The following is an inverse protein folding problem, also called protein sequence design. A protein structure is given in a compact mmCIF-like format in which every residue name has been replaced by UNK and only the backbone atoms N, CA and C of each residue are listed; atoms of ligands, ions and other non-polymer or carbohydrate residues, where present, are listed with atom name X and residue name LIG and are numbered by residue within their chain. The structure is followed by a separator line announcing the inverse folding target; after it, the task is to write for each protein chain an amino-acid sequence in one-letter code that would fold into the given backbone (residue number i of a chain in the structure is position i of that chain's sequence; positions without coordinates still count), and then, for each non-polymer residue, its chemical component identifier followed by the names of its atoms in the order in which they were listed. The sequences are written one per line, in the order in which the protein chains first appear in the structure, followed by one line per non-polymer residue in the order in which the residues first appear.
data_IF_888264250274
#
_entry.id   IF_888264250274
#
_cell.length_a   1.000
_cell.length_b   1.000
_cell.length_c   1.000
_cell.angle_alpha   90.00
_cell.angle_beta   90.00
_cell.angle_gamma   90.00
#
_symmetry.space_group_name_H-M   'P 1'
#
loop_
_entity.id
_entity.type
_entity.pdbx_description
1 polymer ?
#
# COMPACT_ATOMS: atom_id res chain seq x y z
N UNK A 1 6.67 -7.44 -11.07
CA UNK A 1 5.49 -6.84 -12.11
C UNK A 1 4.53 -6.47 -10.57
N UNK A 2 4.26 -5.44 -10.79
CA UNK A 2 3.58 -4.20 -9.91
C UNK A 2 1.69 -4.58 -9.81
N UNK A 3 1.19 -4.93 -9.27
CA UNK A 3 -0.30 -5.23 -9.70
C UNK A 3 -0.94 -4.30 -9.21
N UNK A 4 -0.62 -3.45 -8.58
CA UNK A 4 -1.27 -1.83 -8.14
C UNK A 4 -1.53 -1.13 -9.22
N UNK A 5 -0.05 -0.93 -9.99
CA UNK A 5 0.49 -0.26 -11.08
C UNK A 5 -0.94 -0.67 -12.21
N UNK A 6 -0.65 -1.81 -12.32
CA UNK A 6 -0.95 -2.77 -13.57
C UNK A 6 -2.56 -2.66 -13.42
N UNK A 7 -3.04 -2.03 -11.84
CA UNK A 7 -4.38 -1.87 -12.05
C UNK A 7 -5.17 -1.05 -12.26
N UNK A 8 -4.16 -0.04 -12.06
CA UNK A 8 -4.77 1.69 -12.71
C UNK A 8 -4.08 2.09 -13.61
N UNK A 9 -4.31 1.18 -14.84
CA UNK A 9 -3.67 0.90 -16.37
C UNK A 9 -2.23 1.59 -16.70
N UNK A 10 -1.52 1.78 -16.02
CA UNK A 10 -0.35 1.95 -16.12
C UNK A 10 0.50 0.94 -17.28
N UNK A 11 1.45 1.48 -18.06
CA UNK A 11 2.04 0.48 -19.46
C UNK A 11 3.17 -0.08 -18.55
N UNK A 12 3.28 -0.95 -19.52
CA UNK A 12 3.38 -2.47 -18.88
C UNK A 12 5.36 -1.94 -18.57
N UNK A 13 5.94 -1.46 -19.42
CA UNK A 13 7.29 -0.51 -19.03
C UNK A 13 6.83 -0.37 -17.36
N UNK A 14 6.23 0.50 -16.93
CA UNK A 14 5.82 1.02 -15.31
C UNK A 14 5.76 0.05 -15.02
N UNK A 15 4.81 -0.50 -14.55
CA UNK A 15 4.06 -2.13 -14.11
C UNK A 15 5.04 -3.06 -14.01
N UNK A 16 5.95 -3.16 -14.78
CA UNK A 16 6.89 -4.59 -14.94
C UNK A 16 8.03 -3.99 -14.12
N UNK A 17 8.48 -2.54 -14.44
CA UNK A 17 9.44 -2.39 -13.51
C UNK A 17 10.10 -2.46 -12.03
N UNK A 18 8.82 -2.74 -11.40
CA UNK A 18 8.78 -2.99 -10.14
C UNK A 18 7.61 -4.45 -9.26
N UNK A 19 7.60 -4.71 -8.19
CA UNK A 19 6.87 -5.02 -7.72
C UNK A 19 6.16 -4.73 -6.83
N UNK A 20 4.86 -4.68 -5.79
CA UNK A 20 4.16 -3.92 -5.24
C UNK A 20 4.77 -3.96 -4.14
N UNK A 21 4.80 -4.93 -2.97
CA UNK A 21 5.31 -5.23 -1.98
C UNK A 21 6.31 -6.52 -2.25
N UNK A 22 7.19 -6.20 -1.01
CA UNK A 22 8.91 -7.36 -0.97
C UNK A 22 7.91 -8.56 -0.36
N UNK A 23 9.15 -9.42 -0.06
CA UNK A 23 8.23 -10.91 0.48
C UNK A 23 8.17 -10.73 2.02
N UNK A 24 9.19 -9.71 2.50
CA UNK A 24 8.45 -9.35 4.23
C UNK A 24 7.02 -8.44 4.27
N UNK A 25 6.53 -8.40 3.13
CA UNK A 25 5.08 -7.15 3.14
C UNK A 25 5.80 -5.94 2.73
N UNK A 26 6.90 -4.67 3.26
CA UNK A 26 7.16 -3.49 2.55
C UNK A 26 6.13 -3.73 1.54
N UNK A 27 5.65 -2.01 1.28
CA UNK A 27 5.44 -1.83 -0.04
C UNK A 27 6.47 -1.34 -0.67
N UNK A 28 7.06 -1.51 -1.97
CA UNK A 28 7.89 -1.26 -3.05
C UNK A 28 7.56 0.11 -4.19
N UNK A 29 5.92 -0.09 -4.67
CA UNK A 29 5.57 0.62 -5.44
C UNK A 29 5.93 2.04 -5.07
N UNK A 30 6.81 3.28 -6.06
CA UNK A 30 6.78 4.11 -5.29
C UNK A 30 5.20 5.26 -5.90
N UNK A 31 4.78 4.67 -6.38
CA UNK A 31 2.86 5.79 -6.38
C UNK A 31 2.09 5.16 -5.35
N UNK A 32 2.17 4.06 -4.59
CA UNK A 32 1.04 3.63 -3.52
C UNK A 32 2.37 4.07 -2.26
N UNK A 33 3.55 3.71 -2.60
CA UNK A 33 4.69 4.72 -0.79
C UNK A 33 4.60 6.23 -1.17
N UNK A 34 4.26 6.87 -2.33
CA UNK A 34 4.04 8.28 -2.00
C UNK A 34 2.74 8.64 -1.54
N UNK A 35 1.80 7.76 -1.53
CA UNK A 35 0.28 7.80 -1.38
C UNK A 35 0.32 7.82 0.15
N UNK A 36 -0.14 8.84 1.01
CA UNK A 36 -0.67 9.42 2.56
C UNK A 36 -2.28 8.74 2.51
N UNK A 37 -2.14 7.67 3.67
CA UNK A 37 -3.83 7.74 3.94
C UNK A 37 -4.21 8.56 4.38
N UNK A 38 -5.30 9.07 4.18
CA UNK A 38 -6.18 10.41 5.32
C UNK A 38 -6.78 9.68 6.21
N UNK A 39 -6.92 8.38 6.71
CA UNK A 39 -7.19 8.03 7.83
C UNK A 39 -6.35 7.51 9.04
N UNK A 40 -5.10 7.39 8.35
CA UNK A 40 -4.43 6.47 9.17
C UNK A 40 -2.89 7.21 9.18
N UNK A 41 -2.72 8.57 8.30
CA UNK A 41 -1.76 8.40 7.95
C UNK A 41 0.03 8.10 8.06
N UNK A 42 -0.99 6.75 7.33
CA UNK A 42 0.66 5.87 7.21
C UNK A 42 0.79 6.11 5.53
N UNK A 43 2.34 6.26 5.46
CA UNK A 43 2.50 6.63 3.72
C UNK A 43 3.52 5.08 3.40
N UNK A 44 5.03 5.36 2.95
CA UNK A 44 6.11 4.89 2.17
C UNK A 44 6.17 3.00 2.94
N UNK A 45 6.56 2.35 3.51
CA UNK A 45 6.82 1.33 3.88
C UNK A 45 5.32 0.70 4.59
N UNK A 46 4.58 1.12 4.70
CA UNK A 46 3.34 0.87 5.68
C UNK A 46 1.82 1.38 4.66
N UNK A 47 2.52 2.01 3.06
CA UNK A 47 1.11 2.71 2.37
C UNK A 47 0.36 1.53 2.10
N UNK A 48 -0.89 2.08 1.77
CA UNK A 48 -2.25 0.93 1.39
C UNK A 48 -3.29 1.66 0.74
N UNK A 49 -3.73 1.92 -0.41
CA UNK A 49 -5.34 1.99 -0.51
C UNK A 49 -6.32 1.83 0.33
N UNK A 50 -7.35 2.53 0.32
CA UNK A 50 -8.30 2.02 1.21
C UNK A 50 -9.76 1.52 0.65
N UNK A 51 -8.97 -0.02 -0.03
CA UNK A 51 -9.80 -1.02 0.14
C UNK A 51 -10.10 -1.85 0.54
N UNK A 52 -11.24 -1.06 1.73
CA UNK A 52 -12.07 -1.90 2.82
C UNK A 52 -11.63 -3.15 3.94
N UNK A 53 -11.34 -2.19 4.94
CA UNK A 53 -11.23 -2.76 6.08
C UNK A 53 -10.71 -4.43 6.03
N UNK A 54 -9.57 -5.36 5.09
CA UNK A 54 -9.49 -6.53 5.46
C UNK A 54 -8.73 -6.80 7.01
N UNK A 55 -9.20 -7.10 7.91
CA UNK A 55 -8.90 -7.50 9.32
C UNK A 55 -8.50 -6.00 9.91
N UNK A 56 -9.06 -5.53 10.73
CA UNK A 56 -9.59 -5.13 11.75
C UNK A 56 -8.00 -4.69 12.95
N UNK A 57 -7.51 -3.73 12.44
CA UNK A 57 -6.60 -3.04 13.16
C UNK A 57 -7.65 -2.00 14.22
N UNK A 58 -8.30 -3.34 15.27
CA UNK A 58 -8.87 -2.49 16.53
C UNK A 58 -7.90 -1.26 17.06
N UNK A 59 -8.37 -0.23 17.26
CA UNK A 59 -7.60 0.92 18.31
C UNK A 59 -7.29 -0.08 19.44
N UNK A 60 -5.85 -0.66 19.95
CA UNK A 60 -6.10 -1.42 21.75
C UNK A 60 -6.28 0.02 22.41
N UNK A 61 -7.61 0.43 22.81
CA UNK A 61 -7.36 1.75 23.59
C UNK A 61 -6.88 0.84 24.98
N UNK A 62 -5.41 1.78 25.04
CA UNK A 62 -5.01 1.15 26.74
C UNK A 62 -5.99 0.84 27.40
N UNK A 63 -6.74 0.01 27.98
CA UNK A 63 -6.95 -0.09 29.14
C UNK A 63 -6.74 0.56 30.82
N UNK A 64 -6.85 1.80 31.05
CA UNK A 64 -6.98 2.20 32.23
C UNK A 64 -8.26 2.51 33.38
#
# INVERSE_FOLDING_TARGET
ICVFCRNNGAPEEVYGSHVLKTPDGRVVCPILRAYTCPLCSANGDNAHTNKILSTVKRPTIPAT
#
